data_IF_069893938251
#
_entry.id   IF_069893938251
#
_cell.length_a   1.000
_cell.length_b   1.000
_cell.length_c   1.000
_cell.angle_alpha   90.00
_cell.angle_beta   90.00
_cell.angle_gamma   90.00
#
_symmetry.space_group_name_H-M   'P 1'
#
loop_
_entity.id
_entity.type
_entity.pdbx_description
1 polymer ?
#
# COMPACT_ATOMS: atom_id res chain seq x y z
N UNK A 1 39.24 -46.54 -39.62
CA UNK A 1 40.22 -46.20 -38.06
C UNK A 1 38.55 -46.63 -37.44
N UNK A 2 38.60 -48.29 -36.83
CA UNK A 2 38.89 -48.49 -35.47
C UNK A 2 38.38 -48.57 -34.63
N UNK A 3 37.55 -48.64 -33.18
CA UNK A 3 37.10 -50.32 -32.96
C UNK A 3 36.02 -49.95 -31.87
N UNK A 4 35.54 -51.23 -32.11
CA UNK A 4 34.36 -51.66 -31.47
C UNK A 4 34.35 -51.98 -30.29
N UNK A 5 33.48 -52.25 -29.30
CA UNK A 5 33.83 -52.94 -28.06
C UNK A 5 32.50 -52.99 -27.20
N UNK A 6 31.53 -54.13 -27.32
CA UNK A 6 30.08 -54.28 -26.41
C UNK A 6 31.06 -55.15 -25.51
N UNK A 7 30.24 -55.19 -24.36
CA UNK A 7 29.99 -56.36 -23.66
C UNK A 7 28.52 -56.23 -22.48
N UNK A 8 27.85 -56.94 -22.35
CA UNK A 8 26.45 -57.17 -21.87
C UNK A 8 26.43 -57.62 -20.16
N UNK A 9 25.41 -57.73 -19.23
CA UNK A 9 25.21 -58.49 -18.06
C UNK A 9 24.50 -57.37 -17.07
N UNK A 10 23.58 -57.41 -16.59
CA UNK A 10 22.68 -58.90 -16.53
C UNK A 10 22.30 -58.83 -14.73
N UNK A 11 20.56 -58.21 -15.05
CA UNK A 11 19.86 -58.60 -13.36
C UNK A 11 19.96 -58.49 -12.17
N UNK A 12 18.62 -57.99 -11.32
CA UNK A 12 17.90 -58.66 -10.56
C UNK A 12 18.56 -57.84 -9.10
N UNK A 13 17.07 -57.43 -8.31
CA UNK A 13 16.90 -57.96 -6.79
C UNK A 13 17.83 -57.09 -5.77
N UNK A 14 17.45 -56.99 -4.47
CA UNK A 14 16.14 -56.41 -3.89
C UNK A 14 16.43 -56.10 -2.39
N UNK A 15 15.41 -55.26 -1.89
CA UNK A 15 15.00 -54.54 -0.33
C UNK A 15 16.30 -54.60 0.36
N UNK A 16 16.31 -53.05 1.29
CA UNK A 16 15.61 -52.55 2.37
C UNK A 16 16.12 -51.21 2.77
N UNK A 17 15.21 -50.82 4.00
CA UNK A 17 14.74 -49.14 3.86
C UNK A 17 15.53 -47.91 4.38
N UNK A 18 15.65 -47.01 4.26
CA UNK A 18 16.35 -45.95 4.62
C UNK A 18 14.89 -45.44 5.37
N UNK A 19 15.42 -45.21 7.08
CA UNK A 19 14.53 -44.29 7.63
C UNK A 19 14.87 -43.22 7.90
N UNK A 20 13.80 -42.24 7.35
CA UNK A 20 13.64 -40.98 7.91
C UNK A 20 13.14 -40.74 9.01
N UNK A 21 14.30 -40.22 9.68
CA UNK A 21 14.04 -39.61 11.31
C UNK A 21 13.94 -38.23 11.36
N UNK A 22 12.80 -37.50 11.31
CA UNK A 22 12.10 -36.26 11.79
C UNK A 22 13.34 -35.29 12.04
N UNK A 23 13.14 -34.51 11.72
CA UNK A 23 13.90 -33.21 12.83
C UNK A 23 13.25 -31.44 12.30
N UNK A 24 12.03 -31.49 12.27
CA UNK A 24 11.10 -30.19 12.11
C UNK A 24 10.81 -30.07 14.10
N UNK A 25 11.20 -29.29 14.19
CA UNK A 25 10.84 -28.92 15.90
C UNK A 25 11.96 -27.67 16.14
N UNK A 26 11.87 -26.09 16.26
CA UNK A 26 12.48 -25.33 17.04
C UNK A 26 11.60 -24.06 16.14
N UNK A 27 10.99 -24.03 15.95
CA UNK A 27 10.15 -22.17 16.02
C UNK A 27 9.11 -22.10 16.54
N UNK A 28 8.99 -21.97 17.80
CA UNK A 28 7.92 -21.07 18.75
C UNK A 28 7.98 -20.37 20.13
N UNK A 29 8.85 -19.52 20.03
CA UNK A 29 8.74 -18.57 21.22
C UNK A 29 8.79 -17.20 21.11
N UNK A 30 7.59 -16.71 20.68
CA UNK A 30 7.86 -14.66 20.85
C UNK A 30 6.45 -14.64 21.82
N UNK A 31 7.05 -14.19 22.65
CA UNK A 31 5.93 -13.56 23.83
C UNK A 31 4.99 -13.06 23.62
N UNK A 32 3.87 -13.93 24.65
CA UNK A 32 2.20 -12.89 24.49
C UNK A 32 1.84 -11.53 24.77
N UNK A 33 2.02 -11.06 23.73
CA UNK A 33 1.29 -9.26 24.04
C UNK A 33 0.49 -9.50 23.17
N UNK A 34 -0.55 -10.34 23.01
CA UNK A 34 -1.69 -10.55 22.27
C UNK A 34 -3.09 -9.74 22.39
N UNK A 35 -3.59 -8.99 22.10
CA UNK A 35 -5.17 -8.46 22.30
C UNK A 35 -5.77 -9.61 21.11
N UNK A 36 -6.57 -10.40 22.08
CA UNK A 36 -7.17 -11.78 21.24
C UNK A 36 -8.04 -10.88 20.81
N UNK A 37 -8.13 -10.40 19.36
CA UNK A 37 -9.27 -10.06 18.51
C UNK A 37 -10.56 -10.86 17.98
N UNK A 38 -9.91 -12.32 18.00
CA UNK A 38 -10.49 -13.70 17.47
C UNK A 38 -10.35 -13.63 15.98
N UNK A 39 -9.44 -12.36 15.80
CA UNK A 39 -9.25 -12.67 13.70
C UNK A 39 -8.58 -12.85 13.93
N UNK A 40 -8.08 -14.27 12.65
CA UNK A 40 -6.98 -14.77 12.59
C UNK A 40 -6.21 -13.90 11.08
N UNK A 41 -4.67 -13.88 11.90
CA UNK A 41 -4.20 -12.97 10.81
C UNK A 41 -3.95 -13.10 9.81
N UNK A 42 -3.69 -14.17 9.24
CA UNK A 42 -4.34 -14.34 7.52
C UNK A 42 -5.16 -15.87 7.21
N UNK A 43 -6.33 -15.37 6.35
CA UNK A 43 -7.05 -16.64 5.93
C UNK A 43 -6.79 -17.44 5.03
N UNK A 44 -6.13 -18.51 5.49
CA UNK A 44 -6.19 -19.53 4.03
C UNK A 44 -6.97 -20.13 3.63
N UNK A 45 -7.15 -20.76 2.41
CA UNK A 45 -7.42 -21.67 1.58
C UNK A 45 -8.42 -22.83 1.76
N UNK A 46 -7.95 -23.26 3.30
CA UNK A 46 -8.52 -24.11 4.38
C UNK A 46 -9.48 -23.87 4.97
N UNK A 47 -9.79 -22.36 5.21
CA UNK A 47 -10.64 -21.89 6.12
C UNK A 47 -12.48 -21.15 5.15
N UNK A 48 -12.08 -21.77 3.90
CA UNK A 48 -13.17 -21.44 2.64
C UNK A 48 -14.30 -22.51 2.26
N UNK A 49 -15.46 -22.27 2.19
CA UNK A 49 -16.13 -23.41 1.94
C UNK A 49 -16.06 -24.16 0.61
N UNK A 50 -15.52 -25.26 0.74
CA UNK A 50 -14.71 -25.63 -0.99
C UNK A 50 -16.06 -26.19 -1.59
N UNK A 51 -17.16 -26.98 -1.09
CA UNK A 51 -18.34 -26.46 -1.94
C UNK A 51 -18.96 -25.41 -2.58
N UNK A 52 -18.41 -24.63 -1.88
CA UNK A 52 -18.91 -23.00 -2.44
C UNK A 52 -18.18 -22.27 -3.16
N UNK A 53 -16.72 -22.69 -3.12
CA UNK A 53 -15.82 -22.21 -3.97
C UNK A 53 -15.71 -22.69 -5.60
N UNK A 54 -16.10 -24.70 -5.59
CA UNK A 54 -16.84 -25.23 -7.05
C UNK A 54 -17.52 -25.12 -7.49
N UNK A 55 -19.12 -24.66 -6.28
CA UNK A 55 -19.96 -23.92 -7.48
C UNK A 55 -19.47 -22.66 -8.39
N UNK A 56 -18.66 -21.89 -7.39
CA UNK A 56 -18.95 -20.55 -8.24
C UNK A 56 -17.53 -20.78 -9.76
N UNK A 57 -16.97 -21.42 -9.13
CA UNK A 57 -16.22 -21.89 -10.60
C UNK A 57 -16.66 -22.33 -11.48
N UNK A 58 -18.32 -22.89 -11.29
CA UNK A 58 -18.75 -23.61 -12.52
C UNK A 58 -19.75 -22.66 -13.04
N UNK A 59 -20.07 -21.61 -12.17
CA UNK A 59 -21.06 -20.53 -12.15
C UNK A 59 -20.34 -19.57 -13.36
N UNK A 60 -18.88 -19.35 -12.80
CA UNK A 60 -18.39 -17.60 -13.06
C UNK A 60 -17.16 -18.31 -14.06
N UNK A 61 -16.91 -20.21 -14.41
CA UNK A 61 -15.78 -20.57 -14.87
C UNK A 61 -14.37 -19.98 -14.45
N UNK A 62 -13.18 -20.40 -15.07
CA UNK A 62 -11.48 -20.16 -14.16
C UNK A 62 -10.68 -19.73 -15.48
N UNK A 63 -10.06 -18.68 -14.86
CA UNK A 63 -9.37 -18.90 -13.18
C UNK A 63 -10.85 -17.49 -12.77
N UNK A 64 -10.88 -17.74 -11.53
CA UNK A 64 -11.50 -16.98 -11.15
C UNK A 64 -11.10 -16.25 -9.80
N UNK A 65 -11.16 -15.04 -9.48
CA UNK A 65 -10.62 -14.73 -8.13
C UNK A 65 -12.50 -14.20 -7.51
N UNK A 66 -12.28 -14.99 -6.00
CA UNK A 66 -13.41 -14.36 -5.27
C UNK A 66 -12.79 -13.74 -3.71
N UNK A 67 -13.68 -13.13 -3.31
CA UNK A 67 -13.45 -11.96 -2.41
C UNK A 67 -13.74 -12.12 -1.42
N UNK A 68 -13.82 -12.15 0.10
CA UNK A 68 -14.73 -11.74 1.19
C UNK A 68 -14.31 -10.70 1.39
N UNK A 69 -15.99 -10.43 1.20
CA UNK A 69 -16.06 -8.78 2.08
C UNK A 69 -16.20 -8.82 3.34
N UNK A 70 -16.39 -10.02 4.12
CA UNK A 70 -16.78 -10.26 5.59
C UNK A 70 -15.08 -10.21 5.88
N UNK A 71 -14.07 -10.56 5.51
CA UNK A 71 -12.87 -10.47 6.02
C UNK A 71 -12.09 -9.26 5.22
N UNK A 72 -12.94 -8.39 4.38
CA UNK A 72 -12.38 -6.49 4.40
C UNK A 72 -12.71 -6.24 5.37
N UNK A 73 -14.02 -6.53 5.98
CA UNK A 73 -14.34 -5.55 6.70
C UNK A 73 -13.47 -5.88 8.22
N UNK A 74 -12.87 -7.22 8.54
CA UNK A 74 -12.31 -7.64 9.46
C UNK A 74 -11.23 -6.69 9.64
N UNK A 75 -10.71 -7.16 8.58
CA UNK A 75 -9.46 -5.87 8.60
C UNK A 75 -9.05 -5.14 8.76
N UNK A 76 -10.20 -4.16 8.16
CA UNK A 76 -10.42 -2.54 8.68
C UNK A 76 -10.52 -2.31 10.11
N UNK A 77 -11.94 -3.36 10.61
CA UNK A 77 -11.77 -3.15 12.49
C UNK A 77 -10.47 -3.50 12.90
N UNK A 78 -9.54 -4.06 12.70
CA UNK A 78 -8.54 -4.99 12.90
C UNK A 78 -7.41 -3.63 12.83
N UNK A 79 -7.34 -2.94 12.12
CA UNK A 79 -6.76 -2.04 11.81
C UNK A 79 -6.82 -0.47 12.84
N UNK A 80 -8.22 0.07 12.54
CA UNK A 80 -8.94 0.73 13.14
C UNK A 80 -8.86 0.70 15.27
N UNK A 81 -8.79 -0.83 15.33
CA UNK A 81 -8.51 -0.91 16.60
C UNK A 81 -6.91 -1.04 16.93
N UNK A 82 -6.09 -0.58 16.46
CA UNK A 82 -4.55 -0.82 16.62
C UNK A 82 -4.07 0.82 16.56
N UNK A 83 -5.51 1.44 16.09
CA UNK A 83 -4.63 2.93 16.55
C UNK A 83 -6.15 3.64 15.71
N UNK A 84 -6.86 3.60 17.08
CA UNK A 84 -7.66 4.28 17.37
C UNK A 84 -7.93 6.19 17.58
N UNK A 85 -6.67 6.60 17.22
CA UNK A 85 -6.33 8.41 16.67
C UNK A 85 -5.74 8.69 15.31
N UNK A 86 -5.55 7.34 14.86
CA UNK A 86 -5.49 7.93 13.62
C UNK A 86 -6.52 7.86 12.48
N UNK A 87 -6.41 8.76 11.47
CA UNK A 87 -7.57 8.81 10.33
C UNK A 87 -6.90 8.04 9.26
N UNK A 88 -7.81 6.81 9.11
CA UNK A 88 -7.29 5.24 8.53
C UNK A 88 -7.27 5.98 6.77
N UNK A 89 -6.97 5.33 5.89
CA UNK A 89 -7.00 5.65 4.11
C UNK A 89 -6.68 4.36 3.96
N UNK A 90 -7.63 3.35 3.13
CA UNK A 90 -6.97 2.58 2.13
C UNK A 90 -6.98 2.66 0.69
N UNK A 91 -5.26 2.45 0.95
CA UNK A 91 -4.82 2.67 0.05
C UNK A 91 -5.63 1.90 -1.69
N UNK A 92 -5.66 2.70 -2.30
CA UNK A 92 -6.48 2.17 -3.33
C UNK A 92 -5.99 1.12 -4.80
N UNK A 93 -5.36 1.41 -4.56
CA UNK A 93 -4.13 0.67 -5.91
C UNK A 93 -4.29 -0.91 -5.50
N UNK A 94 -4.56 -1.24 -4.03
CA UNK A 94 -4.52 -2.71 -3.41
C UNK A 94 -5.75 -3.24 -3.87
N UNK A 95 -7.20 -3.18 -4.25
CA UNK A 95 -8.18 -3.08 -4.96
C UNK A 95 -9.25 -2.45 -4.79
N UNK A 96 -9.18 -1.90 -6.41
CA UNK A 96 -10.18 -0.98 -7.25
C UNK A 96 -11.75 -1.64 -7.37
N UNK A 97 -12.08 -2.87 -7.12
CA UNK A 97 -13.20 -3.84 -7.28
C UNK A 97 -14.37 -2.69 -5.96
N UNK A 98 -15.97 -1.98 -7.22
CA UNK A 98 -16.52 -1.51 -6.19
C UNK A 98 -17.29 -2.12 -4.94
N UNK A 99 -17.49 -3.73 -4.92
CA UNK A 99 -17.94 -3.44 -3.40
C UNK A 99 -16.95 -4.05 -2.35
N UNK A 100 -15.69 -4.04 -2.87
CA UNK A 100 -14.51 -3.86 -2.13
C UNK A 100 -14.68 -2.25 -1.12
N UNK A 101 -14.42 -1.25 -2.61
CA UNK A 101 -14.45 0.41 -1.78
C UNK A 101 -15.69 0.71 -0.94
N UNK A 102 -16.78 -0.07 -1.68
CA UNK A 102 -18.07 0.14 -0.88
C UNK A 102 -17.81 -0.62 0.76
N UNK A 103 -17.18 -2.19 0.57
CA UNK A 103 -16.96 -2.43 2.10
C UNK A 103 -16.37 -1.53 2.79
N UNK A 104 -15.26 -0.76 2.57
CA UNK A 104 -14.02 -0.02 3.51
C UNK A 104 -14.81 0.94 3.43
N UNK A 105 -15.40 1.58 2.77
CA UNK A 105 -15.93 2.68 3.20
C UNK A 105 -17.00 3.06 4.18
N UNK A 106 -18.02 1.91 3.99
CA UNK A 106 -18.95 1.22 5.25
C UNK A 106 -17.82 0.97 6.44
N UNK A 107 -16.80 0.39 6.13
CA UNK A 107 -15.94 0.10 7.36
C UNK A 107 -15.66 1.41 8.35
N UNK A 108 -15.66 2.49 7.40
CA UNK A 108 -15.16 3.87 8.12
C UNK A 108 -14.29 4.26 7.46
N UNK A 109 -13.28 3.57 6.49
CA UNK A 109 -11.94 3.95 6.24
C UNK A 109 -12.01 5.18 4.83
N UNK A 110 -11.31 6.07 5.00
CA UNK A 110 -11.22 7.14 3.44
C UNK A 110 -10.26 6.36 2.36
N UNK A 111 -9.90 7.23 1.21
CA UNK A 111 -9.72 6.22 -0.13
C UNK A 111 -8.31 7.19 -0.45
N UNK A 112 -7.11 6.68 -0.34
CA UNK A 112 -5.73 7.06 -1.10
C UNK A 112 -5.87 6.50 -2.35
N UNK A 113 -5.76 7.38 -3.17
CA UNK A 113 -5.82 7.33 -4.54
C UNK A 113 -4.86 7.62 -5.17
N UNK A 114 -3.56 6.69 -6.03
CA UNK A 114 -2.79 6.93 -7.10
C UNK A 114 -2.77 7.60 -8.50
N UNK A 115 -4.12 7.39 -8.58
CA UNK A 115 -4.57 7.72 -10.49
C UNK A 115 -5.76 8.18 -10.07
N UNK A 116 -5.77 9.21 -11.13
CA UNK A 116 -7.55 9.39 -11.46
C UNK A 116 -8.70 8.47 -12.02
N UNK A 117 -7.85 7.05 -12.59
CA UNK A 117 -8.86 5.92 -12.70
C UNK A 117 -9.22 5.27 -11.07
N UNK A 118 -8.21 5.37 -10.43
CA UNK A 118 -8.90 5.46 -8.57
C UNK A 118 -9.33 6.27 -8.12
N UNK A 119 -9.22 7.68 -8.18
CA UNK A 119 -10.04 8.60 -7.70
C UNK A 119 -11.87 8.42 -8.48
N UNK A 120 -11.65 7.86 -9.86
CA UNK A 120 -13.23 7.88 -10.54
C UNK A 120 -13.61 6.49 -9.65
N UNK A 121 -12.93 5.44 -9.04
CA UNK A 121 -13.39 4.15 -8.99
C UNK A 121 -14.12 4.45 -6.96
N UNK A 122 -12.94 5.67 -6.85
CA UNK A 122 -13.15 5.79 -5.07
C UNK A 122 -14.62 6.83 -4.99
N UNK A 123 -14.76 7.59 -6.01
CA UNK A 123 -16.04 8.30 -6.14
C UNK A 123 -17.50 7.58 -6.27
N UNK A 124 -16.94 6.35 -7.75
CA UNK A 124 -18.28 5.56 -7.61
C UNK A 124 -18.87 4.91 -6.29
N UNK A 125 -17.45 4.56 -5.89
CA UNK A 125 -18.29 3.51 -4.41
C UNK A 125 -18.54 4.88 -3.59
N UNK A 126 -18.83 5.98 -3.86
CA UNK A 126 -19.42 6.90 -2.62
C UNK A 126 -18.55 7.61 -1.97
N UNK A 127 -17.74 8.01 -1.54
CA UNK A 127 -16.32 8.22 -1.05
C UNK A 127 -16.70 10.17 -1.35
N UNK A 128 -17.03 10.72 -0.62
CA UNK A 128 -17.07 12.30 -0.57
C UNK A 128 -15.50 13.04 -0.60
N UNK A 129 -15.65 13.88 -1.11
CA UNK A 129 -14.20 14.96 -1.25
C UNK A 129 -13.15 15.12 -0.05
N UNK A 130 -14.17 14.70 1.34
CA UNK A 130 -13.50 15.47 2.17
C UNK A 130 -12.59 13.83 2.94
N UNK A 131 -13.10 13.01 2.51
CA UNK A 131 -12.28 11.22 2.75
C UNK A 131 -11.63 11.21 1.44
N UNK A 132 -11.52 11.92 0.29
CA UNK A 132 -10.31 11.24 -0.64
C UNK A 132 -9.37 11.94 -0.87
N UNK A 133 -8.08 11.20 -0.83
CA UNK A 133 -6.95 12.07 -0.98
C UNK A 133 -6.18 10.75 -2.24
N UNK A 134 -6.06 12.05 -2.69
CA UNK A 134 -4.88 12.08 -4.30
C UNK A 134 -3.62 12.09 -3.88
N UNK A 135 -2.55 11.14 -4.09
CA UNK A 135 -0.91 10.89 -4.06
C UNK A 135 -0.05 10.90 -4.84
N UNK A 136 -0.62 11.21 -6.35
CA UNK A 136 0.35 10.70 -7.76
C UNK A 136 1.38 11.81 -7.26
N UNK A 137 2.65 11.20 -7.79
CA UNK A 137 3.77 12.08 -7.55
C UNK A 137 4.37 13.20 -8.46
N UNK A 138 3.94 12.06 -10.04
CA UNK A 138 3.74 13.14 -10.81
C UNK A 138 3.20 12.41 -11.78
N UNK A 139 2.14 13.02 -11.71
CA UNK A 139 0.56 12.08 -12.57
C UNK A 139 0.97 13.58 -13.75
N UNK A 140 0.60 12.68 -15.04
CA UNK A 140 0.29 13.08 -16.58
C UNK A 140 -0.46 14.38 -16.55
N UNK A 141 -0.90 15.15 -17.45
CA UNK A 141 -1.16 16.34 -17.30
C UNK A 141 -2.76 16.01 -17.56
N UNK A 142 -3.43 15.11 -18.24
CA UNK A 142 -4.62 14.31 -18.06
C UNK A 142 -5.17 13.78 -17.01
N UNK A 143 -4.24 13.32 -15.98
CA UNK A 143 -5.12 13.08 -14.64
C UNK A 143 -5.15 14.04 -14.06
N UNK A 144 -4.14 15.10 -13.90
CA UNK A 144 -4.19 16.29 -12.88
C UNK A 144 -5.54 17.45 -13.70
N UNK A 145 -5.76 17.15 -14.82
CA UNK A 145 -7.34 18.12 -15.50
C UNK A 145 -8.56 16.65 -14.83
N UNK A 146 -8.53 15.65 -14.92
CA UNK A 146 -9.27 15.25 -14.16
C UNK A 146 -9.64 15.25 -12.76
N UNK A 147 -8.47 15.50 -12.06
CA UNK A 147 -8.12 15.58 -10.61
C UNK A 147 -9.25 16.85 -9.79
N UNK A 148 -8.55 18.24 -11.10
CA UNK A 148 -8.82 19.13 -10.93
C UNK A 148 -10.65 19.53 -11.52
N UNK A 149 -10.80 18.74 -12.20
CA UNK A 149 -12.52 18.99 -12.33
C UNK A 149 -13.33 18.39 -11.52
N UNK A 150 -12.93 17.16 -11.10
CA UNK A 150 -13.28 16.12 -9.93
C UNK A 150 -13.39 17.03 -8.54
N UNK A 151 -12.48 17.54 -8.00
CA UNK A 151 -12.23 18.97 -6.90
C UNK A 151 -13.53 19.91 -6.81
N UNK A 152 -13.70 20.35 -8.44
CA UNK A 152 -14.59 21.76 -8.42
C UNK A 152 -15.70 21.03 -7.88
N UNK A 153 -16.40 19.74 -8.30
CA UNK A 153 -17.27 19.11 -7.73
C UNK A 153 -17.06 18.44 -6.49
N UNK A 154 -15.95 18.35 -5.59
CA UNK A 154 -15.98 17.53 -4.45
C UNK A 154 -14.42 18.56 -4.00
N UNK A 155 -15.21 19.44 -3.49
CA UNK A 155 -13.96 21.16 -2.94
C UNK A 155 -12.97 20.37 -1.93
N UNK A 156 -13.15 19.66 -0.76
CA UNK A 156 -12.63 19.00 -0.22
C UNK A 156 -11.25 17.49 -0.25
N UNK A 157 -11.73 17.60 -1.42
CA UNK A 157 -10.64 16.88 -1.92
C UNK A 157 -9.43 17.41 -1.46
N UNK A 158 -8.11 16.14 -0.87
CA UNK A 158 -6.81 16.64 -0.69
C UNK A 158 -6.17 15.73 -2.06
N UNK A 159 -5.12 16.90 -2.11
CA UNK A 159 -4.31 16.91 -3.27
C UNK A 159 -2.58 16.49 -2.78
N UNK A 160 -2.21 15.27 -2.39
CA UNK A 160 -0.49 15.32 -2.50
C UNK A 160 0.31 15.81 -3.58
N UNK A 161 1.61 16.68 -3.83
CA UNK A 161 1.83 17.45 -4.43
C UNK A 161 3.77 16.67 -3.98
N UNK A 162 3.80 15.31 -5.13
CA UNK A 162 5.56 15.18 -4.98
C UNK A 162 6.07 15.56 -5.62
N UNK A 163 6.32 16.67 -6.53
CA UNK A 163 6.89 17.11 -7.36
C UNK A 163 6.61 18.80 -7.31
N UNK A 164 7.94 20.03 -7.66
CA UNK A 164 7.52 21.06 -7.01
C UNK A 164 7.47 21.68 -8.45
N UNK A 165 7.35 21.41 -9.19
CA UNK A 165 6.45 21.42 -10.79
C UNK A 165 5.08 20.83 -10.83
N UNK A 166 4.48 20.07 -10.27
CA UNK A 166 3.08 19.67 -10.18
C UNK A 166 2.34 20.74 -9.44
N UNK A 167 2.56 22.18 -8.71
CA UNK A 167 2.51 23.10 -7.81
C UNK A 167 2.10 23.64 -9.01
N UNK A 168 2.84 24.50 -9.69
CA UNK A 168 2.58 25.45 -10.79
C UNK A 168 1.39 24.97 -12.43
N UNK A 169 1.77 23.40 -12.49
CA UNK A 169 0.68 23.15 -13.08
C UNK A 169 -0.67 22.60 -12.39
N UNK A 170 -1.01 22.94 -11.24
CA UNK A 170 -1.96 23.15 -10.36
C UNK A 170 -2.69 24.05 -10.58
N UNK A 171 -1.72 25.61 -10.43
CA UNK A 171 -2.41 26.43 -10.31
C UNK A 171 -2.60 27.46 -11.80
N UNK A 172 -2.10 26.87 -12.34
CA UNK A 172 -2.32 26.58 -14.37
C UNK A 172 -3.73 26.24 -14.74
N UNK A 173 -3.79 25.49 -13.69
CA UNK A 173 -5.81 24.75 -14.03
C UNK A 173 -6.46 25.62 -13.19
N UNK A 174 -6.02 26.39 -12.56
CA UNK A 174 -6.94 26.79 -11.47
C UNK A 174 -7.23 26.37 -10.26
N UNK A 175 -6.81 25.38 -9.75
CA UNK A 175 -6.47 24.48 -8.65
C UNK A 175 -6.26 25.89 -7.56
N UNK A 176 -6.80 25.90 -6.68
CA UNK A 176 -6.63 26.70 -4.94
C UNK A 176 -6.68 25.72 -3.96
N UNK A 177 -7.25 24.68 -3.74
CA UNK A 177 -7.75 23.73 -2.91
C UNK A 177 -6.89 23.39 -2.08
N UNK A 178 -7.56 22.27 -1.39
CA UNK A 178 -6.02 21.47 -0.62
C UNK A 178 -5.14 20.68 -0.60
N UNK A 179 -3.85 20.51 -0.46
CA UNK A 179 -2.61 20.28 -0.63
C UNK A 179 -2.10 19.93 0.50
N UNK A 180 -0.91 18.90 0.37
CA UNK A 180 -0.36 18.27 0.94
C UNK A 180 0.95 18.09 0.29
N UNK A 181 2.33 18.22 1.00
CA UNK A 181 3.46 18.11 0.34
C UNK A 181 3.66 16.86 0.58
N UNK A 182 4.67 16.20 -0.45
CA UNK A 182 5.12 14.70 0.14
C UNK A 182 6.33 14.83 -0.14
N UNK A 183 7.31 14.42 0.93
CA UNK A 183 8.69 14.47 2.09
C UNK A 183 9.36 13.61 1.74
N UNK A 184 10.35 13.25 1.24
CA UNK A 184 11.77 12.18 1.26
C UNK A 184 12.49 12.82 2.68
N UNK A 185 12.36 11.54 3.42
CA UNK A 185 13.04 12.04 4.84
C UNK A 185 14.24 11.50 4.54
N UNK A 186 14.75 10.78 3.60
CA UNK A 186 16.38 10.17 3.42
C UNK A 186 16.07 8.90 4.10
N UNK A 187 15.14 8.69 4.88
CA UNK A 187 15.07 7.54 5.73
C UNK A 187 13.74 6.54 5.47
N UNK A 188 13.78 5.27 5.34
CA UNK A 188 12.68 4.39 5.13
C UNK A 188 12.94 2.83 5.04
N UNK A 189 11.89 1.84 5.57
CA UNK A 189 12.16 0.81 6.10
C UNK A 189 12.50 -0.37 4.82
N UNK A 190 11.81 0.34 3.43
CA UNK A 190 12.02 -0.55 2.32
C UNK A 190 13.40 -0.81 1.67
N UNK A 191 14.53 0.17 2.30
CA UNK A 191 15.62 0.31 1.81
C UNK A 191 16.53 -0.53 1.54
N UNK A 192 16.47 -1.61 0.26
CA UNK A 192 17.62 -2.48 -0.51
C UNK A 192 18.62 -1.51 -0.75
N UNK A 193 19.98 -1.48 -0.40
CA UNK A 193 21.21 -0.69 -1.01
C UNK A 193 20.77 -0.14 -3.06
N UNK A 194 20.10 -1.32 -3.57
CA UNK A 194 19.17 -0.65 -4.85
C UNK A 194 19.09 0.43 -4.96
N UNK A 195 17.99 1.17 -4.09
CA UNK A 195 18.19 2.49 -4.70
C UNK A 195 18.54 3.63 -4.12
N UNK A 196 20.19 3.32 -3.80
CA UNK A 196 21.09 5.06 -3.23
C UNK A 196 21.71 4.92 -4.30
N UNK A 197 22.21 3.75 -5.41
CA UNK A 197 22.51 4.25 -6.78
C UNK A 197 22.20 5.59 -7.59
N UNK A 198 22.29 6.74 -7.12
CA UNK A 198 22.28 7.77 -7.58
C UNK A 198 21.27 8.94 -6.91
N UNK A 199 21.41 9.63 -6.04
CA UNK A 199 22.10 10.81 -5.43
C UNK A 199 20.61 11.85 -5.30
N UNK A 200 19.55 11.06 -5.93
CA UNK A 200 18.48 11.98 -6.11
C UNK A 200 16.78 10.84 -5.66
N UNK A 201 15.98 11.54 -4.97
CA UNK A 201 15.12 10.86 -3.93
C UNK A 201 13.89 10.66 -5.74
N UNK A 202 13.68 9.73 -6.15
CA UNK A 202 12.33 9.55 -6.84
C UNK A 202 11.14 10.34 -6.69
N UNK A 203 11.02 9.97 -5.25
CA UNK A 203 9.65 10.03 -4.94
C UNK A 203 9.95 11.61 -3.87
N UNK A 204 8.91 12.66 -3.26
CA UNK A 204 8.70 13.61 -2.82
C UNK A 204 10.12 14.93 -2.90
N UNK A 205 9.90 15.71 -2.45
CA UNK A 205 10.89 17.08 -2.12
C UNK A 205 11.75 16.96 -1.10
N UNK A 206 13.14 16.25 -1.24
CA UNK A 206 13.58 16.46 -0.19
C UNK A 206 13.82 17.55 1.10
N UNK A 207 14.28 16.36 2.03
CA UNK A 207 13.87 17.02 3.39
C UNK A 207 14.28 18.28 3.73
N UNK A 208 15.42 18.72 2.92
CA UNK A 208 16.08 20.37 3.63
C UNK A 208 15.42 21.10 2.96
N UNK A 209 14.93 20.78 1.26
CA UNK A 209 13.58 22.00 0.79
C UNK A 209 12.64 21.99 1.21
N UNK A 210 12.21 20.89 1.39
CA UNK A 210 10.68 20.65 2.07
C UNK A 210 9.89 22.05 3.00
N UNK A 211 10.20 22.38 4.01
CA UNK A 211 9.94 23.79 4.77
C UNK A 211 9.99 25.10 3.43
N UNK A 212 10.65 25.42 2.87
CA UNK A 212 10.75 26.54 1.52
C UNK A 212 9.58 25.70 0.64
N UNK A 213 9.67 25.13 0.34
CA UNK A 213 8.65 24.27 -1.16
C UNK A 213 7.11 24.57 -0.06
N UNK A 214 7.14 24.07 1.05
CA UNK A 214 5.79 24.06 1.92
C UNK A 214 5.02 25.85 1.95
N UNK A 215 6.29 26.42 2.20
CA UNK A 215 5.69 28.00 2.93
C UNK A 215 5.56 28.56 1.61
N UNK A 216 5.98 28.40 0.26
CA UNK A 216 5.74 28.68 -1.04
C UNK A 216 4.56 28.13 -1.72
N UNK A 217 4.08 27.29 -1.39
CA UNK A 217 2.68 26.64 -1.69
C UNK A 217 1.88 26.81 -0.46
N UNK A 218 1.72 27.47 0.05
CA UNK A 218 0.81 28.16 1.41
C UNK A 218 0.76 29.29 0.89
N UNK A 219 1.34 29.94 0.22
CA UNK A 219 0.63 31.25 -0.81
C UNK A 219 -0.22 31.13 -1.52
N UNK A 220 -0.43 30.42 -2.07
CA UNK A 220 -0.94 29.57 -3.40
C UNK A 220 -2.57 28.82 -3.22
N UNK A 221 -2.52 27.56 -2.34
CA UNK A 221 -3.24 26.59 -1.64
C UNK A 221 -3.77 26.96 -0.24
N UNK A 222 -4.20 26.05 0.28
CA UNK A 222 -4.49 25.55 1.48
C UNK A 222 -3.64 24.42 1.49
N UNK A 223 -2.76 24.72 2.61
CA UNK A 223 -1.89 23.63 2.82
C UNK A 223 -2.43 23.21 4.16
N UNK A 224 -3.11 21.87 4.08
CA UNK A 224 -3.04 21.08 5.12
C UNK A 224 -2.39 19.86 6.06
N UNK A 225 -1.57 19.33 4.83
CA UNK A 225 -0.56 18.65 5.86
C UNK A 225 0.89 18.54 4.80
N UNK A 226 1.24 17.48 5.45
CA UNK A 226 2.94 17.14 5.06
C UNK A 226 2.29 15.71 5.01
N UNK A 227 3.09 15.04 3.74
CA UNK A 227 3.04 13.21 3.59
C UNK A 227 4.25 12.75 3.43
N UNK A 228 4.47 11.58 3.84
CA UNK A 228 5.30 10.56 3.47
C UNK A 228 5.29 9.40 3.46
N UNK A 229 6.29 8.60 2.23
CA UNK A 229 5.66 7.19 2.51
C UNK A 229 6.86 6.47 2.75
N UNK A 230 7.07 5.31 3.73
CA UNK A 230 8.40 4.55 4.66
C UNK A 230 8.53 3.17 3.56
N UNK A 231 7.92 3.16 2.85
CA UNK A 231 8.22 2.12 1.95
C UNK A 231 6.91 0.93 2.37
N UNK A 232 6.98 -0.56 1.40
CA UNK A 232 5.96 -1.61 2.08
C UNK A 232 7.05 -2.44 2.51
N UNK A 233 6.39 -3.47 2.99
CA UNK A 233 6.85 -4.72 3.65
C UNK A 233 7.32 -4.49 5.08
N UNK A 234 7.32 -3.58 6.02
CA UNK A 234 8.09 -2.90 6.68
C UNK A 234 7.65 -4.44 7.94
N UNK A 235 9.29 -4.30 8.49
CA UNK A 235 9.38 -5.47 9.38
C UNK A 235 9.34 -4.98 10.67
N UNK A 236 9.27 -5.87 11.49
CA UNK A 236 9.43 -5.46 13.50
C UNK A 236 10.43 -5.13 13.78
N UNK A 237 11.60 -5.96 13.12
CA UNK A 237 12.71 -5.58 13.34
C UNK A 237 13.15 -3.92 12.44
N UNK A 238 12.25 -3.95 12.04
CA UNK A 238 13.00 -2.26 11.44
C UNK A 238 12.19 -1.68 12.50
N UNK A 239 11.71 -1.36 13.33
CA UNK A 239 10.98 -0.52 13.96
C UNK A 239 11.43 0.68 14.84
N UNK A 240 12.63 0.96 14.81
CA UNK A 240 13.82 2.00 15.54
C UNK A 240 13.63 2.91 13.97
N UNK A 241 14.24 2.44 12.79
CA UNK A 241 14.26 3.19 11.86
C UNK A 241 12.67 4.21 11.38
N UNK A 242 12.04 3.28 11.65
CA UNK A 242 10.48 3.41 11.53
C UNK A 242 10.34 4.84 12.55
N UNK A 243 10.68 4.62 13.66
CA UNK A 243 10.29 5.92 15.11
C UNK A 243 11.28 6.86 14.31
N UNK A 244 12.30 6.86 13.51
CA UNK A 244 13.24 8.34 12.97
C UNK A 244 12.52 8.67 11.91
N UNK A 245 11.93 7.83 11.16
CA UNK A 245 11.28 8.39 9.91
C UNK A 245 9.88 9.21 10.56
N UNK A 246 9.33 8.77 11.43
CA UNK A 246 8.04 9.71 12.18
C UNK A 246 8.39 10.79 13.07
N UNK A 247 10.09 10.49 13.83
CA UNK A 247 10.33 11.47 14.34
C UNK A 247 10.80 12.51 13.25
N UNK A 248 11.45 12.99 12.53
CA UNK A 248 11.98 13.42 11.40
C UNK A 248 10.74 14.11 10.64
N UNK A 249 9.03 13.53 10.64
CA UNK A 249 8.74 13.99 9.78
C UNK A 249 7.50 14.78 11.05
N UNK A 250 8.17 14.32 12.44
CA UNK A 250 7.42 15.51 13.22
C UNK A 250 8.23 16.55 13.60
N UNK A 251 9.54 16.65 14.26
CA UNK A 251 10.40 17.40 13.58
C UNK A 251 10.05 19.04 12.43
N UNK A 252 9.69 17.97 10.84
CA UNK A 252 9.52 19.67 9.85
C UNK A 252 8.13 19.55 10.27
N UNK A 253 7.03 18.99 10.61
CA UNK A 253 5.91 19.69 11.06
C UNK A 253 5.61 20.68 12.32
N UNK A 254 5.80 20.52 13.09
CA UNK A 254 6.97 21.47 14.32
C UNK A 254 7.62 22.96 13.49
N UNK A 255 8.29 22.93 12.92
CA UNK A 255 9.06 23.90 12.00
C UNK A 255 8.02 24.89 11.51
N UNK A 256 6.60 24.03 10.97
CA UNK A 256 6.19 24.90 10.48
C UNK A 256 4.55 25.75 11.11
N UNK A 257 4.72 24.98 12.21
CA UNK A 257 3.54 25.79 12.94
C UNK A 257 4.20 26.85 13.17
#
# INVERSE_FOLDING_TARGET
MSNTGESRGGDSQDTSPESDSNSESAFLSASSGTTDSGIAPIRRTTDWDGAKLRRLAADHQTPLYVIDLDRVADNCRRIATAFPAADLRYAVKAHTGQAVLETVYEAGFDAECASAGELDRALAAGFPGERLHYTAVNPPARDLRYVVDAWRDQPELTVTVGAVDTLDRLADLGFDGRVCVRVNPGIGAGHHEKVRTGGHPKFGVPYDRAAEVIRTAAKRFDVVGIHAHAGSGIDAEQLDRHREFVSRMGDLARQLA
#
